data_IF_833942386990
#
_entry.id   IF_833942386990
#
_cell.length_a   1.000
_cell.length_b   1.000
_cell.length_c   1.000
_cell.angle_alpha   90.00
_cell.angle_beta   90.00
_cell.angle_gamma   90.00
#
_symmetry.space_group_name_H-M   'P 1'
#
loop_
_entity.id
_entity.type
_entity.pdbx_description
1 polymer ?
#
# COMPACT_ATOMS: atom_id res chain seq x y z
N UNK A 1 -49.61 25.74 -10.71
CA UNK A 1 -50.09 24.48 -9.98
C UNK A 1 -48.48 24.35 -9.02
N UNK A 2 -47.61 25.36 -8.30
CA UNK A 2 -46.42 24.26 -8.11
C UNK A 2 -45.72 22.97 -7.51
N UNK A 3 -45.29 22.42 -8.49
CA UNK A 3 -45.09 21.43 -8.09
C UNK A 3 -43.69 21.49 -6.68
N UNK A 4 -44.40 20.38 -6.01
CA UNK A 4 -43.94 20.32 -4.75
C UNK A 4 -42.71 19.25 -4.94
N UNK A 5 -41.85 19.93 -4.85
CA UNK A 5 -40.40 18.56 -5.33
C UNK A 5 -40.07 18.06 -3.66
N UNK A 6 -39.75 16.72 -3.50
CA UNK A 6 -40.33 16.04 -2.59
C UNK A 6 -38.72 16.33 -2.01
N UNK A 7 -38.50 16.79 -0.15
CA UNK A 7 -37.28 17.47 0.13
C UNK A 7 -36.36 15.88 0.14
N UNK A 8 -36.45 14.87 -0.01
CA UNK A 8 -35.82 13.55 -0.34
C UNK A 8 -35.05 13.34 -1.49
N UNK A 9 -35.50 13.98 -2.24
CA UNK A 9 -34.86 14.34 -3.78
C UNK A 9 -33.23 15.21 -3.36
N UNK A 10 -33.18 16.31 -2.67
CA UNK A 10 -32.30 17.04 -2.85
C UNK A 10 -30.57 16.61 -2.08
N UNK A 11 -29.69 16.37 -2.89
CA UNK A 11 -28.57 15.69 -2.51
C UNK A 11 -28.24 16.57 -1.17
N UNK A 12 -28.53 15.50 0.16
CA UNK A 12 -27.86 15.44 1.70
C UNK A 12 -26.49 16.39 1.03
N UNK A 13 -25.87 17.61 0.97
CA UNK A 13 -24.49 18.40 1.28
C UNK A 13 -24.06 18.26 2.55
N UNK A 14 -23.55 17.23 3.03
CA UNK A 14 -22.81 17.26 4.39
C UNK A 14 -21.92 18.21 4.36
N UNK A 15 -21.83 18.82 5.43
CA UNK A 15 -20.75 19.96 5.31
C UNK A 15 -19.58 19.03 5.91
N UNK A 16 -18.42 19.63 6.52
CA UNK A 16 -17.30 18.66 7.13
C UNK A 16 -17.50 18.31 8.34
N UNK A 17 -17.96 19.75 9.14
CA UNK A 17 -18.66 19.61 10.77
C UNK A 17 -19.41 18.25 10.29
N UNK A 18 -20.55 18.09 9.96
CA UNK A 18 -21.54 17.58 10.18
C UNK A 18 -21.20 15.85 9.55
N UNK A 19 -20.03 15.45 8.85
CA UNK A 19 -19.56 14.24 8.56
C UNK A 19 -18.97 13.93 10.28
N UNK A 20 -18.07 14.49 10.58
CA UNK A 20 -16.77 14.48 11.42
C UNK A 20 -17.99 14.42 13.18
N UNK A 21 -19.10 15.03 13.12
CA UNK A 21 -20.02 15.03 14.12
C UNK A 21 -20.33 13.46 14.14
N UNK A 22 -21.22 13.05 12.84
CA UNK A 22 -21.12 11.81 12.79
C UNK A 22 -20.89 10.59 13.09
N UNK A 23 -19.57 10.48 13.12
CA UNK A 23 -18.22 9.60 13.15
C UNK A 23 -17.78 10.17 15.25
N UNK A 24 -17.71 11.18 15.25
CA UNK A 24 -17.49 11.37 16.89
C UNK A 24 -18.96 10.78 17.88
N UNK A 25 -20.31 11.00 17.24
CA UNK A 25 -21.10 9.98 17.96
C UNK A 25 -21.00 8.78 17.94
N UNK A 26 -20.75 8.17 16.61
CA UNK A 26 -20.62 6.90 16.62
C UNK A 26 -19.40 6.26 17.82
N UNK A 27 -18.40 6.71 18.05
CA UNK A 27 -17.32 6.16 18.53
C UNK A 27 -18.07 6.64 20.45
N UNK A 28 -18.43 7.76 20.47
CA UNK A 28 -19.05 7.49 22.16
C UNK A 28 -20.02 6.95 22.31
N UNK A 29 -20.95 6.55 21.45
CA UNK A 29 -21.84 5.64 21.72
C UNK A 29 -21.52 4.07 21.63
N UNK A 30 -20.40 3.94 20.98
CA UNK A 30 -19.70 2.41 20.74
C UNK A 30 -20.92 2.02 19.73
N UNK A 31 -20.91 2.57 18.90
CA UNK A 31 -21.69 2.16 17.69
C UNK A 31 -20.93 1.88 16.18
N UNK A 32 -19.27 1.44 16.43
CA UNK A 32 -19.03 1.77 15.04
C UNK A 32 -18.99 0.70 14.17
N UNK A 33 -19.07 -0.45 14.43
CA UNK A 33 -19.67 -1.74 13.93
C UNK A 33 -21.37 -1.99 13.75
N UNK A 34 -22.32 -1.02 14.13
CA UNK A 34 -23.32 -1.06 14.48
C UNK A 34 -24.38 -1.06 13.39
N UNK A 35 -25.09 -2.35 12.55
CA UNK A 35 -25.62 -2.15 11.30
C UNK A 35 -27.06 -1.24 11.90
N UNK A 36 -27.72 -0.74 10.70
CA UNK A 36 -28.82 -0.11 10.98
C UNK A 36 -29.76 -1.17 11.76
N UNK A 37 -30.67 -1.16 12.64
CA UNK A 37 -31.86 -1.92 12.80
C UNK A 37 -32.90 -1.78 12.25
N UNK A 38 -33.18 -0.68 11.17
CA UNK A 38 -34.21 0.17 10.81
C UNK A 38 -34.35 -0.22 9.28
N UNK A 39 -33.13 -0.83 8.96
CA UNK A 39 -33.32 -1.20 7.09
C UNK A 39 -33.51 -2.75 7.10
N UNK A 40 -35.21 -3.07 6.80
CA UNK A 40 -35.52 -4.46 7.32
C UNK A 40 -34.47 -5.71 6.10
N UNK A 41 -33.92 -6.56 6.65
CA UNK A 41 -33.13 -6.95 6.80
C UNK A 41 -34.01 -8.32 5.23
N UNK A 42 -34.33 -7.56 4.28
CA UNK A 42 -34.77 -8.71 2.75
C UNK A 42 -33.59 -9.45 2.43
N UNK A 43 -33.52 -11.00 2.86
CA UNK A 43 -33.19 -11.78 2.53
C UNK A 43 -33.12 -12.80 3.59
N UNK A 44 -34.65 -13.84 4.05
CA UNK A 44 -34.23 -14.79 4.02
C UNK A 44 -34.39 -15.29 2.76
N UNK A 45 -33.43 -16.40 2.84
CA UNK A 45 -33.42 -18.19 1.97
C UNK A 45 -32.69 -17.41 1.01
N UNK A 46 -30.80 -17.81 1.20
CA UNK A 46 -29.95 -18.38 0.20
C UNK A 46 -28.99 -19.04 0.74
N UNK A 47 -29.44 -20.11 0.82
CA UNK A 47 -28.30 -21.21 1.73
C UNK A 47 -27.29 -21.67 0.97
N UNK A 48 -26.50 -21.01 0.60
CA UNK A 48 -25.55 -21.00 -0.16
C UNK A 48 -23.92 -20.32 0.16
N UNK A 49 -23.23 -21.07 1.19
CA UNK A 49 -21.87 -19.73 1.22
C UNK A 49 -20.78 -19.44 0.11
N UNK A 50 -20.83 -18.03 0.30
CA UNK A 50 -19.66 -17.25 -0.03
C UNK A 50 -20.23 -15.87 -0.05
N UNK A 51 -19.57 -14.81 0.73
CA UNK A 51 -19.59 -13.78 1.27
C UNK A 51 -21.04 -13.03 1.11
N UNK A 52 -21.67 -13.00 2.59
CA UNK A 52 -22.83 -12.27 2.58
C UNK A 52 -22.49 -10.91 2.73
N UNK A 53 -22.36 -10.24 1.37
CA UNK A 53 -22.59 -8.49 1.26
C UNK A 53 -23.07 -7.97 2.29
N UNK A 54 -22.77 -7.69 3.94
CA UNK A 54 -23.16 -7.12 4.89
C UNK A 54 -23.10 -5.56 5.01
N UNK A 55 -24.12 -5.15 4.61
CA UNK A 55 -24.85 -3.48 4.30
C UNK A 55 -23.27 -2.47 5.05
N UNK A 56 -23.35 -2.00 4.68
CA UNK A 56 -22.27 -0.87 5.17
C UNK A 56 -22.85 -0.32 5.97
N UNK A 57 -22.19 0.15 7.21
CA UNK A 57 -22.70 0.34 8.67
C UNK A 57 -22.93 1.77 8.23
N UNK A 58 -23.62 2.60 9.01
CA UNK A 58 -23.61 4.08 9.06
C UNK A 58 -22.06 4.95 9.61
N UNK A 59 -21.30 3.87 9.98
CA UNK A 59 -19.73 4.50 9.70
C UNK A 59 -19.02 4.50 8.56
N UNK A 60 -19.08 3.33 8.24
CA UNK A 60 -18.64 2.65 6.93
C UNK A 60 -19.21 3.75 5.67
N UNK A 61 -20.79 3.97 5.70
CA UNK A 61 -21.02 5.02 4.28
C UNK A 61 -20.25 6.25 4.89
N UNK A 62 -20.43 6.49 6.34
CA UNK A 62 -19.59 8.09 6.70
C UNK A 62 -18.38 8.25 6.22
N UNK A 63 -17.22 6.83 6.25
CA UNK A 63 -15.53 6.57 5.80
C UNK A 63 -15.56 6.76 4.33
N UNK A 64 -16.65 5.90 4.02
CA UNK A 64 -16.43 5.96 1.94
C UNK A 64 -16.59 7.90 1.41
N UNK A 65 -17.50 8.61 2.28
CA UNK A 65 -17.08 9.65 1.92
C UNK A 65 -16.21 10.32 2.42
N UNK A 66 -15.67 10.23 3.33
CA UNK A 66 -14.23 11.02 4.01
C UNK A 66 -13.00 10.63 3.00
N UNK A 67 -12.87 9.09 2.73
CA UNK A 67 -11.95 8.72 1.94
C UNK A 67 -12.06 9.70 0.29
N UNK A 68 -13.26 9.79 -0.15
CA UNK A 68 -13.21 10.48 -1.29
C UNK A 68 -12.89 11.79 -1.21
N UNK A 69 -13.44 12.57 -0.36
CA UNK A 69 -12.90 14.21 0.31
C UNK A 69 -11.54 14.12 0.31
N UNK A 70 -10.73 13.26 0.85
CA UNK A 70 -9.46 13.48 1.66
C UNK A 70 -8.60 13.14 0.46
N UNK A 71 -9.12 12.51 -0.99
CA UNK A 71 -8.25 12.76 -2.32
C UNK A 71 -8.06 14.43 -2.73
N UNK A 72 -9.18 15.14 -2.41
CA UNK A 72 -8.79 16.15 -2.22
C UNK A 72 -7.84 17.41 -1.59
N UNK A 73 -6.87 17.69 -1.83
CA UNK A 73 -6.37 18.67 -1.00
C UNK A 73 -6.80 19.75 -0.14
N UNK A 74 -7.76 20.34 -0.48
CA UNK A 74 -8.78 21.14 0.15
C UNK A 74 -9.46 20.77 1.52
N UNK A 75 -10.10 19.54 1.34
CA UNK A 75 -10.43 18.84 1.90
C UNK A 75 -9.83 18.16 3.23
N UNK A 76 -8.25 17.76 2.80
CA UNK A 76 -7.37 16.97 3.45
C UNK A 76 -6.72 18.23 3.91
N UNK A 77 -6.30 19.19 3.97
CA UNK A 77 -6.14 20.28 4.74
C UNK A 77 -7.52 20.58 5.69
N UNK A 78 -8.22 20.76 5.72
CA UNK A 78 -9.59 21.29 6.58
C UNK A 78 -9.60 19.68 7.35
N UNK A 79 -9.79 18.34 6.90
CA UNK A 79 -9.63 16.95 8.03
C UNK A 79 -8.66 16.55 8.76
N UNK A 80 -7.17 17.42 8.60
CA UNK A 80 -6.21 17.48 8.81
C UNK A 80 -5.83 18.76 10.29
N UNK A 81 -5.68 19.99 9.89
CA UNK A 81 -6.17 21.15 10.08
C UNK A 81 -6.81 21.16 11.84
N UNK A 82 -7.75 21.23 11.20
CA UNK A 82 -9.29 21.55 12.02
C UNK A 82 -10.20 20.49 12.79
N UNK A 83 -9.96 19.29 12.23
CA UNK A 83 -10.39 18.25 12.78
C UNK A 83 -9.70 17.17 13.50
N UNK A 84 -8.57 17.30 13.33
CA UNK A 84 -7.45 16.28 13.66
C UNK A 84 -7.88 15.03 13.19
N UNK A 85 -7.99 14.85 11.83
CA UNK A 85 -8.72 13.32 11.40
C UNK A 85 -7.91 11.69 11.84
N UNK A 86 -6.70 11.96 11.57
CA UNK A 86 -5.68 10.82 11.86
C UNK A 86 -5.68 10.50 12.91
N UNK A 87 -5.79 10.96 14.54
CA UNK A 87 -6.51 10.96 15.54
C UNK A 87 -8.15 10.02 15.76
N UNK A 88 -8.98 10.97 14.90
CA UNK A 88 -9.97 9.61 15.00
C UNK A 88 -10.16 8.26 14.00
N UNK A 89 -9.64 8.20 12.86
CA UNK A 89 -9.46 7.13 11.97
C UNK A 89 -8.87 5.95 12.85
N UNK A 90 -7.28 6.25 13.76
CA UNK A 90 -6.58 5.56 14.65
C UNK A 90 -7.53 4.87 15.50
N UNK A 91 -8.43 5.64 16.17
CA UNK A 91 -9.62 5.82 16.90
C UNK A 91 -10.58 4.51 16.60
N UNK A 92 -10.81 4.96 15.83
CA UNK A 92 -11.93 3.37 14.75
C UNK A 92 -11.15 2.38 14.19
N UNK A 93 -9.70 2.34 13.90
CA UNK A 93 -8.80 1.36 13.50
C UNK A 93 -9.25 0.44 14.83
N UNK A 94 -8.62 1.15 16.52
CA UNK A 94 -8.85 0.18 16.89
C UNK A 94 -10.00 -0.30 17.94
N UNK A 95 -10.95 0.40 17.37
CA UNK A 95 -11.97 -0.16 18.29
C UNK A 95 -13.19 -1.42 17.40
N UNK A 96 -12.97 -1.34 15.98
CA UNK A 96 -13.80 -1.75 15.11
C UNK A 96 -12.94 -3.67 14.86
N UNK A 97 -14.09 -4.52 14.72
CA UNK A 97 -13.70 -5.63 14.40
C UNK A 97 -14.14 -5.90 12.98
N UNK A 98 -14.46 -4.66 12.32
CA UNK A 98 -14.97 -5.27 10.89
C UNK A 98 -13.76 -4.75 9.41
N UNK A 99 -13.52 -5.86 8.97
CA UNK A 99 -12.35 -5.76 7.81
C UNK A 99 -12.69 -4.19 6.63
N UNK A 100 -13.93 -4.17 6.34
CA UNK A 100 -14.31 -3.23 5.40
C UNK A 100 -14.19 -1.73 6.29
N UNK A 101 -14.64 -1.93 7.55
CA UNK A 101 -14.36 -0.59 8.54
C UNK A 101 -12.93 -0.23 8.40
N UNK A 102 -11.85 -0.92 8.73
CA UNK A 102 -10.17 -0.82 8.33
C UNK A 102 -9.97 -0.60 7.43
N UNK A 103 -10.39 -1.08 6.14
CA UNK A 103 -10.10 -0.73 4.77
C UNK A 103 -10.24 0.72 4.49
N UNK A 104 -11.33 1.04 4.72
CA UNK A 104 -12.12 2.51 4.55
C UNK A 104 -11.04 3.57 5.17
N UNK A 105 -11.21 3.48 6.65
CA UNK A 105 -10.15 4.02 7.70
C UNK A 105 -8.78 3.86 6.74
N UNK A 106 -7.92 3.07 6.43
CA UNK A 106 -6.61 2.98 5.73
C UNK A 106 -6.50 3.63 4.45
N UNK A 107 -7.44 3.68 4.35
CA UNK A 107 -7.53 4.66 2.65
C UNK A 107 -7.98 6.11 2.61
N UNK A 108 -8.44 6.48 3.55
CA UNK A 108 -8.24 7.88 4.47
C UNK A 108 -7.00 8.38 4.57
N UNK A 109 -6.36 7.63 5.57
CA UNK A 109 -4.94 7.70 6.10
C UNK A 109 -4.20 7.90 5.00
N UNK A 110 -4.19 6.73 3.51
CA UNK A 110 -3.53 6.48 2.62
C UNK A 110 -3.56 7.77 1.29
N UNK A 111 -4.97 8.61 1.63
CA UNK A 111 -4.87 9.31 0.75
C UNK A 111 -4.65 10.85 1.57
N UNK A 112 -4.54 11.07 2.54
CA UNK A 112 -3.84 11.80 3.37
C UNK A 112 -2.46 12.03 3.17
N UNK A 113 -1.64 10.95 3.39
CA UNK A 113 -0.23 10.68 2.95
C UNK A 113 0.55 10.65 1.98
N UNK A 114 -0.84 11.26 1.10
CA UNK A 114 -0.21 11.61 -0.78
C UNK A 114 0.31 13.28 -0.48
N UNK A 115 -0.21 14.29 0.47
CA UNK A 115 0.08 15.60 0.61
C UNK A 115 1.16 15.83 1.58
N UNK A 116 2.82 15.88 0.98
CA UNK A 116 3.56 16.04 1.96
C UNK A 116 3.52 16.70 3.06
N UNK A 117 3.50 17.47 3.13
CA UNK A 117 3.04 18.44 4.88
C UNK A 117 1.87 17.27 5.86
N UNK A 118 1.29 16.48 5.22
CA UNK A 118 0.40 15.76 6.07
C UNK A 118 1.01 14.61 5.97
N UNK A 119 1.96 13.80 4.92
CA UNK A 119 2.57 12.65 5.58
C UNK A 119 3.54 13.13 6.59
N UNK A 120 4.23 14.15 6.54
CA UNK A 120 5.26 14.73 8.03
C UNK A 120 4.42 14.56 9.57
N UNK A 121 3.00 14.98 9.29
CA UNK A 121 2.12 14.64 10.64
C UNK A 121 1.82 13.19 10.67
N UNK A 122 1.07 12.76 10.03
CA UNK A 122 1.43 11.39 10.10
C UNK A 122 2.21 10.56 10.54
N UNK A 123 3.16 10.26 9.85
CA UNK A 123 4.36 10.03 10.21
C UNK A 123 4.92 10.24 11.75
N UNK A 124 5.26 11.18 11.92
CA UNK A 124 5.30 11.45 13.63
C UNK A 124 4.38 11.03 14.50
N UNK A 125 3.03 10.41 14.53
CA UNK A 125 2.60 9.87 15.22
C UNK A 125 2.82 8.77 15.50
N UNK A 126 3.18 8.16 16.03
CA UNK A 126 3.63 7.01 16.57
C UNK A 126 2.41 5.52 17.11
N UNK A 127 1.49 6.59 17.74
CA UNK A 127 0.45 5.45 17.64
C UNK A 127 0.33 4.82 16.65
N UNK A 128 -0.24 5.79 15.71
CA UNK A 128 -0.30 5.34 14.18
C UNK A 128 0.80 4.46 13.60
N UNK A 129 1.85 4.49 13.61
CA UNK A 129 2.62 4.27 13.09
C UNK A 129 2.65 2.59 13.82
N UNK A 130 2.10 2.27 15.15
CA UNK A 130 2.50 1.32 15.66
C UNK A 130 1.29 0.20 15.40
N UNK A 131 0.07 0.72 14.81
CA UNK A 131 -1.02 0.44 14.11
C UNK A 131 -0.91 0.12 12.99
N UNK A 132 -0.47 0.36 12.60
CA UNK A 132 -0.21 0.20 11.12
C UNK A 132 0.58 -1.14 10.72
N UNK A 133 1.85 -0.78 11.67
CA UNK A 133 2.93 -2.13 11.68
C UNK A 133 1.97 -3.45 11.95
N UNK A 134 1.27 -3.35 12.92
CA UNK A 134 0.82 -4.44 13.82
C UNK A 134 -0.29 -4.86 12.70
N UNK A 135 -1.01 -4.67 12.04
CA UNK A 135 -1.81 -4.69 10.84
C UNK A 135 -1.03 -5.58 9.42
N UNK A 136 -0.05 -4.96 9.42
CA UNK A 136 0.83 -5.26 8.29
C UNK A 136 0.83 -6.72 8.68
N UNK A 137 2.22 -6.86 10.23
CA UNK A 137 2.55 -7.99 10.45
C UNK A 137 1.54 -8.90 10.74
N UNK A 138 0.10 -8.46 11.33
CA UNK A 138 -0.28 -9.75 12.07
C UNK A 138 -0.93 -10.96 10.56
N UNK A 139 -0.09 -12.11 10.33
CA UNK A 139 0.22 -13.19 10.10
C UNK A 139 -1.23 -13.92 9.65
N UNK A 140 -2.48 -13.88 10.63
CA UNK A 140 -3.60 -13.95 10.44
C UNK A 140 -4.60 -13.09 9.71
N UNK A 141 -4.41 -11.60 9.62
CA UNK A 141 -4.75 -11.11 9.04
C UNK A 141 -4.42 -10.99 7.15
N UNK A 142 -5.52 -11.63 5.97
CA UNK A 142 -5.44 -11.99 4.96
C UNK A 142 -6.27 -11.10 4.26
N UNK A 143 -7.02 -10.46 4.93
CA UNK A 143 -8.12 -9.22 4.18
C UNK A 143 -6.91 -8.31 3.11
N UNK A 144 -7.29 -8.78 1.46
CA UNK A 144 -6.33 -8.13 0.72
C UNK A 144 -6.81 -6.81 0.62
N UNK A 145 -7.44 -6.24 0.86
CA UNK A 145 -8.19 -4.57 0.81
C UNK A 145 -7.27 -4.01 1.75
N UNK A 146 -7.27 -4.90 3.36
CA UNK A 146 -6.64 -3.68 4.16
C UNK A 146 -5.56 -3.99 4.33
N UNK A 147 -4.51 -5.33 3.90
CA UNK A 147 -3.37 -4.82 3.35
C UNK A 147 -2.97 -4.06 2.17
N UNK A 148 -3.60 -3.85 1.71
CA UNK A 148 -3.46 -3.05 -0.02
C UNK A 148 -3.28 -1.53 0.47
N UNK A 149 -4.53 -1.06 0.99
CA UNK A 149 -4.43 0.41 1.84
C UNK A 149 -3.29 0.54 2.78
N UNK A 150 -2.92 -0.14 3.92
CA UNK A 150 -2.38 0.05 4.44
C UNK A 150 -0.56 0.38 3.77
N UNK A 151 -0.38 -0.62 2.87
CA UNK A 151 1.12 -1.25 2.07
C UNK A 151 1.00 0.56 1.58
N UNK A 152 -0.61 1.03 0.62
CA UNK A 152 -0.35 2.26 -0.07
C UNK A 152 0.35 3.59 0.65
N UNK A 153 -0.71 3.63 2.41
CA UNK A 153 0.02 4.25 2.96
C UNK A 153 1.52 4.67 2.96
N UNK A 154 1.79 2.82 3.79
CA UNK A 154 3.17 3.08 3.55
C UNK A 154 3.91 4.15 2.58
N UNK A 155 3.68 3.50 1.20
CA UNK A 155 4.63 3.65 -0.08
C UNK A 155 4.16 5.27 0.02
N UNK A 156 2.87 5.75 0.35
CA UNK A 156 2.86 7.11 0.11
C UNK A 156 3.81 8.28 0.80
N UNK A 157 4.16 7.58 2.35
CA UNK A 157 5.22 7.67 3.16
C UNK A 157 6.35 8.23 2.83
N UNK A 158 6.50 6.67 1.82
CA UNK A 158 8.32 6.91 1.12
C UNK A 158 8.28 7.79 -0.12
N UNK A 159 6.76 7.78 -0.80
CA UNK A 159 7.41 8.94 -1.94
C UNK A 159 7.76 10.45 -1.31
N UNK A 160 7.15 10.51 -0.39
CA UNK A 160 7.25 12.08 0.77
C UNK A 160 8.77 12.01 1.28
N UNK A 161 9.85 11.24 1.00
CA UNK A 161 11.20 11.65 1.23
C UNK A 161 11.55 12.42 1.05
N UNK A 162 11.76 13.04 0.01
CA UNK A 162 12.32 14.55 -0.30
C UNK A 162 12.20 15.48 0.51
N UNK A 163 10.95 15.30 1.15
CA UNK A 163 10.32 16.43 2.20
C UNK A 163 10.89 15.87 3.39
N UNK A 164 11.37 15.24 3.74
CA UNK A 164 11.77 14.45 5.18
C UNK A 164 13.06 15.49 6.00
N UNK A 165 13.04 15.62 7.01
CA UNK A 165 14.57 15.86 7.84
C UNK A 165 15.10 14.69 7.74
N UNK A 166 16.95 14.78 7.95
CA UNK A 166 17.54 13.47 8.34
C UNK A 166 17.00 12.63 9.40
N UNK A 167 16.48 13.64 10.98
CA UNK A 167 15.90 12.76 11.70
C UNK A 167 15.07 11.81 11.47
N UNK A 168 14.23 12.39 10.65
CA UNK A 168 13.01 11.75 10.01
C UNK A 168 13.23 10.48 9.09
N UNK A 169 14.07 10.58 8.54
CA UNK A 169 14.91 9.68 7.52
C UNK A 169 15.19 8.36 8.66
N UNK A 170 15.91 8.46 9.47
CA UNK A 170 16.57 7.38 10.57
C UNK A 170 15.16 7.34 11.52
N UNK A 171 14.01 7.71 11.60
CA UNK A 171 13.13 7.19 12.33
C UNK A 171 12.59 5.91 11.29
N UNK A 172 12.34 6.57 9.98
CA UNK A 172 11.65 5.63 9.24
C UNK A 172 12.57 4.39 8.90
N UNK A 173 13.81 4.67 8.94
CA UNK A 173 14.98 3.28 8.78
C UNK A 173 14.33 2.21 9.95
N UNK A 174 14.19 2.83 11.08
CA UNK A 174 14.15 2.62 12.04
C UNK A 174 12.34 1.19 12.00
N UNK A 175 11.93 2.69 11.42
CA UNK A 175 10.33 1.77 11.37
C UNK A 175 10.36 0.82 10.83
N UNK A 176 11.26 0.75 9.37
CA UNK A 176 11.12 -0.65 8.23
C UNK A 176 12.33 -1.23 8.55
N UNK A 177 13.30 -1.18 9.00
CA UNK A 177 14.41 -2.57 9.40
C UNK A 177 13.97 -2.97 10.66
N UNK A 178 14.01 -2.34 12.10
CA UNK A 178 13.95 -2.66 13.06
C UNK A 178 12.93 -3.64 13.21
N UNK A 179 11.53 -3.55 12.51
CA UNK A 179 10.45 -4.30 12.60
C UNK A 179 10.09 -5.37 11.55
N UNK A 180 11.30 -5.48 10.55
CA UNK A 180 10.84 -6.54 9.56
C UNK A 180 9.71 -6.33 8.92
N UNK A 181 9.48 -4.98 8.85
CA UNK A 181 7.98 -4.82 7.40
C UNK A 181 9.06 -5.21 5.93
N UNK A 182 10.01 -5.23 6.18
CA UNK A 182 10.99 -5.25 4.39
C UNK A 182 10.60 -6.93 4.35
N UNK A 183 10.80 -7.86 5.46
CA UNK A 183 10.80 -8.93 5.28
C UNK A 183 8.51 -9.60 4.89
N UNK A 184 7.99 -8.55 5.33
CA UNK A 184 6.45 -9.07 5.09
C UNK A 184 6.12 -8.25 3.97
N UNK A 185 6.90 -7.64 2.97
CA UNK A 185 6.43 -7.34 2.00
C UNK A 185 6.78 -8.01 0.51
N UNK A 186 8.41 -8.79 0.80
CA UNK A 186 8.98 -10.21 0.39
C UNK A 186 8.25 -10.94 0.90
N UNK A 187 7.33 -11.61 1.83
CA UNK A 187 6.43 -12.25 1.73
C UNK A 187 4.90 -12.23 0.94
N UNK A 188 4.80 -10.93 0.79
CA UNK A 188 3.67 -10.45 0.14
C UNK A 188 4.07 -11.05 -1.49
N UNK A 189 5.17 -10.54 -1.81
CA UNK A 189 5.95 -10.96 -3.26
C UNK A 189 5.90 -12.23 -3.24
N UNK A 190 6.19 -12.74 -2.61
CA UNK A 190 6.36 -14.39 -3.24
C UNK A 190 4.99 -14.97 -3.12
N UNK A 191 3.79 -14.52 -2.10
CA UNK A 191 2.62 -15.65 -1.55
C UNK A 191 1.49 -14.57 -2.56
N UNK A 192 1.04 -13.68 -2.51
CA UNK A 192 -0.09 -13.33 -2.50
C UNK A 192 -0.66 -13.37 -4.31
N UNK A 193 -1.54 -13.37 -4.52
CA UNK A 193 -2.24 -13.72 -5.49
C UNK A 193 -2.79 -12.52 -6.33
N UNK A 194 -3.16 -11.52 -5.74
CA UNK A 194 -3.68 -10.36 -6.02
C UNK A 194 -2.45 -9.02 -6.65
N UNK A 195 -2.54 -8.74 -7.80
CA UNK A 195 -1.92 -7.95 -8.38
C UNK A 195 -1.68 -6.85 -7.75
N UNK A 196 -3.06 -6.00 -7.70
CA UNK A 196 -2.28 -4.84 -6.73
C UNK A 196 -1.61 -4.50 -5.63
N UNK A 197 -1.73 -5.78 -4.94
CA UNK A 197 -1.05 -6.11 -3.06
C UNK A 197 1.21 -6.26 -4.00
N UNK A 198 0.52 -7.14 -4.73
CA UNK A 198 1.77 -7.70 -5.73
C UNK A 198 2.64 -6.34 -6.17
N UNK A 199 2.04 -5.72 -6.86
CA UNK A 199 2.12 -4.24 -7.67
C UNK A 199 2.76 -3.11 -6.23
N UNK A 200 1.88 -3.18 -5.12
CA UNK A 200 2.36 -1.82 -4.17
C UNK A 200 3.48 -2.70 -3.39
N UNK A 201 3.74 -3.58 -3.41
CA UNK A 201 5.05 -4.15 -2.50
C UNK A 201 6.06 -3.88 -3.37
N UNK A 202 6.17 -4.37 -4.73
CA UNK A 202 7.53 -3.73 -5.86
C UNK A 202 7.62 -2.80 -5.46
N UNK A 203 6.45 -1.22 -5.63
CA UNK A 203 6.76 0.02 -5.93
C UNK A 203 7.40 0.35 -4.22
N UNK A 204 6.83 -0.42 -3.28
CA UNK A 204 7.67 0.51 -1.71
C UNK A 204 8.80 -0.24 -2.24
N UNK A 205 9.59 -1.75 -2.06
CA UNK A 205 10.61 -2.07 -1.96
C UNK A 205 11.72 -1.25 -3.17
N UNK A 206 10.97 -0.47 -4.30
CA UNK A 206 12.15 0.06 -4.86
C UNK A 206 12.58 1.74 -4.40
N UNK A 207 11.49 1.83 -3.16
CA UNK A 207 11.96 3.48 -2.61
C UNK A 207 13.28 2.98 -1.44
N UNK A 208 13.45 1.95 -1.38
CA UNK A 208 14.80 1.36 -0.38
C UNK A 208 15.55 1.96 -0.61
N UNK A 209 16.45 1.99 -1.47
CA UNK A 209 17.87 2.25 -2.02
C UNK A 209 17.44 3.84 -2.00
N UNK A 210 16.64 4.38 -1.97
CA UNK A 210 16.12 5.90 -2.16
C UNK A 210 16.26 6.57 0.04
N UNK A 211 16.10 5.69 0.72
CA UNK A 211 16.15 6.25 2.06
C UNK A 211 17.59 6.62 2.80
N UNK A 212 17.58 7.79 3.01
CA UNK A 212 18.93 8.13 4.10
C UNK A 212 19.03 7.09 5.13
N UNK A 213 20.32 6.50 5.23
CA UNK A 213 20.04 5.15 5.79
C UNK A 213 21.36 5.70 6.43
N UNK A 214 21.29 5.31 8.58
CA UNK A 214 22.38 5.73 9.08
C UNK A 214 23.56 4.00 8.74
N UNK A 215 24.86 4.38 9.03
CA UNK A 215 25.49 3.18 9.16
C UNK A 215 25.47 2.31 9.94
N UNK A 216 24.28 2.42 10.77
CA UNK A 216 23.79 1.13 11.65
C UNK A 216 22.81 -0.19 11.03
N UNK A 217 22.25 0.72 10.02
CA UNK A 217 21.02 0.38 9.30
C UNK A 217 21.76 -0.68 8.04
N UNK A 218 22.53 -0.20 7.36
CA UNK A 218 23.12 -0.09 6.13
C UNK A 218 23.21 -1.52 5.92
N UNK A 219 24.23 -2.98 6.76
CA UNK A 219 24.28 -4.05 6.70
C UNK A 219 22.83 -4.62 6.41
N UNK A 220 21.80 -4.03 7.87
CA UNK A 220 20.43 -4.88 7.44
C UNK A 220 19.44 -4.68 5.89
N UNK A 221 19.65 -3.04 5.72
CA UNK A 221 19.45 -2.92 4.23
C UNK A 221 19.68 -3.67 3.16
N UNK A 222 21.44 -3.67 3.18
CA UNK A 222 22.02 -4.78 2.18
C UNK A 222 21.01 -6.50 2.21
N UNK A 223 20.94 -6.90 3.15
CA UNK A 223 20.39 -8.06 3.21
C UNK A 223 19.15 -8.00 2.54
N UNK A 224 17.88 -7.03 3.26
CA UNK A 224 16.99 -7.10 2.82
C UNK A 224 16.48 -6.59 1.47
N UNK A 225 17.33 -6.26 0.60
CA UNK A 225 17.91 -5.59 -0.72
C UNK A 225 17.64 -7.23 -1.52
N UNK A 226 18.73 -7.95 -1.07
CA UNK A 226 18.92 -9.24 -1.60
C UNK A 226 17.76 -10.02 -1.36
N UNK A 227 17.34 -10.04 -0.07
CA UNK A 227 15.75 -10.70 -0.09
C UNK A 227 15.34 -10.77 -1.06
N UNK A 228 14.75 -8.97 -0.96
CA UNK A 228 13.86 -8.79 -2.00
C UNK A 228 14.27 -9.33 -3.33
N UNK A 229 14.97 -9.21 -3.89
CA UNK A 229 15.42 -9.46 -5.04
C UNK A 229 15.41 -11.26 -5.31
N UNK A 230 15.98 -12.01 -4.26
CA UNK A 230 15.34 -13.20 -4.46
C UNK A 230 14.00 -13.75 -4.51
N UNK A 231 13.32 -12.67 -3.75
CA UNK A 231 11.57 -12.95 -3.30
C UNK A 231 11.02 -12.62 -4.67
N UNK A 232 11.22 -11.68 -5.61
CA UNK A 232 11.15 -11.54 -6.78
C UNK A 232 11.33 -12.74 -8.17
N UNK A 233 13.15 -12.85 -7.84
CA UNK A 233 12.92 -14.01 -8.40
C UNK A 233 12.69 -15.43 -8.58
N UNK A 234 11.82 -15.78 -7.51
CA UNK A 234 10.95 -16.78 -6.77
C UNK A 234 9.91 -16.67 -7.69
N UNK A 235 9.70 -15.26 -7.38
CA UNK A 235 7.87 -15.19 -7.86
C UNK A 235 7.89 -15.52 -9.61
N UNK A 236 9.04 -14.69 -10.15
CA UNK A 236 9.21 -14.72 -11.12
C UNK A 236 9.03 -16.11 -11.78
N UNK A 237 9.12 -17.41 -11.19
CA UNK A 237 9.81 -18.59 -11.58
C UNK A 237 8.61 -19.41 -11.32
N UNK A 238 7.19 -18.53 -10.89
CA UNK A 238 6.03 -19.74 -10.30
C UNK A 238 4.46 -18.63 -11.21
N UNK A 239 4.91 -17.09 -11.57
CA UNK A 239 3.94 -16.65 -12.59
C UNK A 239 3.59 -17.31 -13.75
N UNK A 240 2.24 -17.91 -14.17
CA UNK A 240 2.17 -18.08 -15.52
C UNK A 240 1.86 -17.12 -16.38
N UNK A 241 0.91 -16.23 -16.37
CA UNK A 241 0.39 -15.04 -16.70
C UNK A 241 0.78 -13.27 -16.19
N UNK A 242 2.12 -12.69 -16.58
CA UNK A 242 2.11 -11.37 -16.06
C UNK A 242 1.48 -10.42 -17.26
N UNK A 243 0.44 -9.47 -16.65
CA UNK A 243 0.08 -8.51 -17.53
C UNK A 243 1.10 -7.52 -18.02
N UNK A 244 0.89 -6.98 -18.70
CA UNK A 244 2.42 -5.32 -19.37
C UNK A 244 2.57 -4.44 -18.19
N UNK A 245 1.48 -4.09 -17.39
CA UNK A 245 2.14 -3.27 -16.38
C UNK A 245 3.04 -3.59 -15.51
N UNK A 246 2.26 -5.18 -14.53
CA UNK A 246 3.20 -5.76 -13.76
C UNK A 246 4.25 -6.41 -14.45
N UNK A 247 4.86 -6.32 -15.62
CA UNK A 247 6.03 -6.99 -16.42
C UNK A 247 7.17 -5.26 -16.18
N UNK A 248 6.43 -4.23 -16.28
CA UNK A 248 7.13 -3.38 -16.52
C UNK A 248 7.53 -2.88 -14.98
N UNK A 249 6.73 -3.01 -13.92
CA UNK A 249 7.56 -3.14 -12.38
C UNK A 249 8.10 -3.94 -11.81
N UNK A 250 8.11 -5.10 -12.13
CA UNK A 250 9.19 -6.04 -12.37
C UNK A 250 10.63 -5.90 -12.84
N UNK A 251 10.78 -5.80 -14.32
CA UNK A 251 11.81 -5.15 -14.79
C UNK A 251 12.51 -3.91 -13.80
N UNK A 252 11.64 -2.97 -13.94
CA UNK A 252 11.68 -1.63 -13.45
C UNK A 252 12.57 -1.51 -12.43
N UNK A 253 12.43 -2.85 -11.27
CA UNK A 253 11.78 -2.79 -9.68
C UNK A 253 13.63 -3.81 -9.56
N UNK A 254 13.93 -4.65 -10.83
CA UNK A 254 15.30 -5.45 -10.65
C UNK A 254 16.31 -4.13 -11.35
N UNK A 255 16.04 -3.91 -12.24
CA UNK A 255 16.74 -2.41 -12.98
C UNK A 255 17.37 -1.46 -11.44
N UNK A 256 16.39 -0.94 -10.75
CA UNK A 256 16.62 -0.03 -9.68
C UNK A 256 17.31 -1.05 -8.64
N UNK A 257 17.20 -2.32 -8.54
CA UNK A 257 17.95 -3.38 -7.45
C UNK A 257 19.42 -3.36 -7.69
N UNK A 258 19.68 -3.58 -9.30
CA UNK A 258 20.86 -3.44 -9.96
C UNK A 258 21.98 -2.24 -9.70
N UNK A 259 20.84 -1.17 -10.07
CA UNK A 259 21.86 0.33 -9.69
C UNK A 259 22.55 0.47 -8.51
N UNK A 260 22.02 -0.12 -7.35
CA UNK A 260 22.56 -0.26 -5.90
C UNK A 260 24.15 -0.89 -5.86
N UNK A 261 24.16 -1.63 -6.65
CA UNK A 261 25.73 -2.27 -6.70
C UNK A 261 25.46 -3.59 -5.47
N UNK A 262 24.44 -3.25 -4.91
CA UNK A 262 24.43 -4.13 -3.98
C UNK A 262 24.67 -5.66 -3.74
N UNK A 263 23.74 -5.95 -4.45
CA UNK A 263 23.80 -7.66 -5.18
C UNK A 263 25.03 -8.26 -5.70
N UNK A 264 25.64 -9.10 -4.89
CA UNK A 264 26.40 -9.79 -5.34
C UNK A 264 26.41 -10.92 -6.34
N UNK A 265 27.47 -11.11 -7.58
CA UNK A 265 27.65 -12.22 -8.63
C UNK A 265 26.63 -13.22 -8.26
N UNK A 266 27.23 -13.50 -7.10
CA UNK A 266 26.66 -15.37 -6.91
C UNK A 266 25.33 -15.43 -6.92
N UNK A 267 24.44 -14.17 -6.11
CA UNK A 267 23.46 -13.87 -6.23
C UNK A 267 22.28 -13.77 -7.38
N UNK A 268 23.05 -13.11 -8.26
CA UNK A 268 22.80 -12.91 -9.60
C UNK A 268 22.41 -14.37 -10.61
N UNK A 269 24.04 -15.61 -10.40
CA UNK A 269 24.01 -16.41 -10.62
C UNK A 269 23.01 -17.58 -10.59
N UNK A 270 22.65 -17.74 -8.85
CA UNK A 270 21.68 -18.97 -8.58
C UNK A 270 20.45 -17.67 -8.92
N UNK A 271 20.26 -17.07 -9.37
CA UNK A 271 18.69 -16.46 -10.37
C UNK A 271 18.78 -16.49 -11.68
N UNK A 272 19.43 -17.29 -11.97
CA UNK A 272 19.77 -16.37 -13.80
C UNK A 272 18.95 -17.69 -14.31
N UNK A 273 18.10 -18.38 -14.03
CA UNK A 273 16.84 -19.20 -14.82
C UNK A 273 15.95 -18.37 -14.40
N UNK A 274 15.34 -17.58 -13.37
CA UNK A 274 14.70 -16.43 -13.03
C UNK A 274 14.52 -15.05 -14.11
N UNK A 275 15.85 -14.89 -14.01
CA UNK A 275 15.80 -13.56 -15.19
C UNK A 275 15.86 -13.49 -16.61
N UNK A 276 16.25 -15.30 -16.89
CA UNK A 276 16.03 -15.62 -18.14
C UNK A 276 15.04 -16.01 -18.73
N UNK A 277 14.01 -16.53 -17.68
CA UNK A 277 12.40 -16.24 -18.15
C UNK A 277 11.57 -15.11 -17.82
N UNK A 278 11.98 -13.97 -17.20
CA UNK A 278 11.52 -12.62 -17.40
C UNK A 278 12.13 -11.74 -18.68
N UNK A 279 13.36 -12.71 -19.35
CA UNK A 279 13.25 -11.69 -21.17
C UNK A 279 12.70 -12.37 -21.92
N UNK A 280 12.28 -13.68 -21.67
CA UNK A 280 11.31 -14.22 -22.52
C UNK A 280 10.07 -14.13 -22.81
N UNK A 281 9.45 -13.36 -21.28
CA UNK A 281 8.35 -12.56 -21.42
C UNK A 281 8.28 -11.61 -21.86
N UNK A 282 9.12 -10.96 -21.65
CA UNK A 282 9.65 -9.35 -22.27
C UNK A 282 9.75 -9.48 -23.91
N UNK A 283 9.94 -10.33 -24.60
CA UNK A 283 9.97 -10.93 -25.80
C UNK A 283 8.80 -10.84 -26.16
N UNK A 284 7.38 -11.19 -25.81
CA UNK A 284 6.35 -11.61 -25.98
C UNK A 284 5.76 -10.18 -26.21
N UNK A 285 6.06 -9.33 -25.70
CA UNK A 285 5.63 -7.96 -25.31
C UNK A 285 6.50 -6.92 -26.48
N UNK A 286 7.48 -6.94 -27.10
CA UNK A 286 8.90 -6.15 -27.68
C UNK A 286 8.04 -5.89 -29.31
N UNK A 287 6.90 -6.74 -29.99
CA UNK A 287 6.67 -6.62 -31.47
C UNK A 287 5.64 -5.28 -31.41
N UNK A 288 5.35 -4.37 -30.30
CA UNK A 288 4.59 -2.74 -30.36
C UNK A 288 4.83 -1.78 -29.30
N UNK A 289 6.34 -1.97 -28.90
CA UNK A 289 6.99 -0.96 -28.24
C UNK A 289 8.52 -0.89 -27.84
N UNK A 290 8.81 0.54 -28.46
CA UNK A 290 10.37 0.54 -27.99
C UNK A 290 10.85 0.70 -26.80
N UNK A 291 10.19 1.12 -25.74
CA UNK A 291 9.96 1.51 -24.21
C UNK A 291 10.65 -0.10 -23.62
N UNK A 292 9.84 -1.09 -24.13
CA UNK A 292 10.14 -2.29 -23.23
C UNK A 292 11.43 -2.62 -23.81
N UNK A 293 11.61 -2.67 -24.99
CA UNK A 293 13.03 -2.89 -25.38
C UNK A 293 13.89 -2.10 -24.91
N UNK A 294 14.16 -0.70 -24.74
CA UNK A 294 14.90 -0.42 -24.06
C UNK A 294 15.50 -0.62 -22.81
N UNK A 295 13.85 -0.93 -21.70
CA UNK A 295 14.12 -1.42 -20.63
C UNK A 295 14.94 -3.29 -20.24
N UNK A 296 14.35 -3.82 -21.38
CA UNK A 296 15.16 -4.97 -21.45
C UNK A 296 16.43 -4.77 -22.06
N UNK A 297 16.70 -4.27 -23.20
CA UNK A 297 17.96 -4.01 -23.84
C UNK A 297 19.26 -3.58 -22.10
N UNK A 298 18.70 -2.71 -21.43
CA UNK A 298 19.28 -2.20 -19.86
C UNK A 298 19.53 -3.11 -19.29
N UNK A 299 18.56 -4.30 -18.86
CA UNK A 299 18.81 -5.18 -18.54
C UNK A 299 19.65 -6.46 -18.24
N UNK A 300 19.66 -6.99 -20.29
CA UNK A 300 20.17 -7.49 -20.52
C UNK A 300 21.97 -7.16 -20.61
N UNK A 301 22.48 -5.78 -20.51
CA UNK A 301 23.23 -5.30 -20.19
C UNK A 301 23.93 -5.86 -18.66
N UNK A 302 23.02 -5.35 -18.00
CA UNK A 302 23.38 -5.19 -16.41
C UNK A 302 23.52 -6.92 -16.14
N UNK A 303 22.80 -8.05 -16.54
CA UNK A 303 23.37 -9.14 -16.69
C UNK A 303 24.22 -9.34 -17.20
N UNK A 304 24.80 -9.28 -18.15
CA UNK A 304 26.25 -9.34 -18.90
C UNK A 304 27.09 -9.32 -17.74
N UNK A 305 27.30 -7.64 -17.59
CA UNK A 305 28.71 -7.32 -16.67
C UNK A 305 28.57 -7.72 -15.90
N UNK A 306 27.58 -8.41 -14.58
CA UNK A 306 27.59 -9.07 -13.77
C UNK A 306 28.81 -10.16 -14.28
N UNK A 307 28.45 -10.99 -15.06
CA UNK A 307 29.42 -12.52 -15.25
C UNK A 307 30.73 -11.55 -16.05
N UNK A 308 31.20 -10.87 -16.22
CA UNK A 308 32.35 -10.38 -16.91
C UNK A 308 33.15 -10.03 -15.68
N UNK A 309 32.66 -9.22 -14.05
CA UNK A 309 33.30 -9.18 -13.21
C UNK A 309 33.89 -10.26 -12.25
N UNK A 310 33.58 -11.39 -12.68
CA UNK A 310 34.35 -12.62 -12.13
C UNK A 310 35.36 -12.93 -12.80
N UNK A 311 35.50 -12.68 -14.07
CA UNK A 311 36.75 -13.17 -14.60
C UNK A 311 38.36 -12.84 -14.43
N UNK A 312 37.89 -11.51 -13.71
CA UNK A 312 39.26 -10.58 -13.48
C UNK A 312 39.55 -10.72 -11.73
#
# INVERSE_FOLDING_TARGET
MSSQIDDDEKPKVYSVAGIILNILTAINDNRIDAINENEEIVNENDDNGNDKDLEDTPVEKTLCVIWDLTGLEEYANIFMNECQIHRIILKIITLTSRERTQELSLGVLANLACFPDKATILFSDKDLLNVIKIILKDENNDDVRVLFEASKFIRNLLKNLPHYSFEQELILSEFLFSNNLISRFNYFIKNTLNDDLFFISLEILKLLPCIGISENYFEIMSLNIIDSFNSICERINIIKDIDRKLFIAIINMINTLFETGIIPSDTIENNYESLYRLQNLGYSYEENNDEIFNLIEVFNNKIELSKEKEKE
#
